data_IF_573272387075
#
_entry.id   IF_573272387075
#
_cell.length_a   1.000
_cell.length_b   1.000
_cell.length_c   1.000
_cell.angle_alpha   90.00
_cell.angle_beta   90.00
_cell.angle_gamma   90.00
#
_symmetry.space_group_name_H-M   'P 1'
#
loop_
_entity.id
_entity.type
_entity.pdbx_description
1 polymer ?
2 polymer ?
3 polymer ?
4 non-polymer ?
5 non-polymer ?
6 non-polymer ?
7 non-polymer ?
8 non-polymer ?
9 water ?
#
loop_
_entity_poly.entity_id
_entity_poly.type
_entity_poly.pdbx_seq_one_letter_code
_entity_poly.pdbx_strand_id
3 'polyribonucleotide' 'GGGAA(CFL)AAAG(CFL)(UFT)GAAG(UFT)A(CFL)(UFT)(UFT)A(CFL)(CFL)(CFL)(DT)' ?
#
# COMPACT_ATOMS: atom_id res chain seq x y z
N UNK A 1 8.12 9.49 -13.89
CA UNK A 1 7.41 8.31 -14.47
C UNK A 1 6.61 8.69 -15.71
N UNK A 2 6.39 7.72 -16.59
CA UNK A 2 5.65 7.95 -17.83
C UNK A 2 4.25 8.53 -17.69
N UNK A 3 3.74 9.05 -18.82
CA UNK A 3 2.42 9.65 -18.89
C UNK A 3 2.18 10.56 -17.69
N UNK A 4 0.96 10.57 -17.20
CA UNK A 4 0.61 11.40 -16.05
C UNK A 4 0.45 10.60 -14.75
N UNK A 5 1.18 9.50 -14.61
CA UNK A 5 1.11 8.69 -13.38
C UNK A 5 1.41 9.57 -12.17
N UNK A 6 0.83 9.22 -11.04
CA UNK A 6 1.09 9.94 -9.79
C UNK A 6 0.65 11.38 -9.67
N UNK A 7 -0.09 11.88 -10.65
CA UNK A 7 -0.62 13.25 -10.58
C UNK A 7 -2.11 13.11 -10.39
N UNK A 8 -2.59 13.40 -9.19
CA UNK A 8 -4.02 13.21 -8.90
C UNK A 8 -4.96 14.19 -9.59
N UNK A 9 -6.04 13.65 -10.18
CA UNK A 9 -7.05 14.46 -10.88
C UNK A 9 -7.64 15.54 -10.00
N UNK A 10 -7.94 15.21 -8.75
CA UNK A 10 -8.53 16.18 -7.85
C UNK A 10 -7.51 17.00 -7.05
N UNK A 11 -6.22 16.87 -7.35
CA UNK A 11 -5.20 17.63 -6.62
C UNK A 11 -4.12 18.23 -7.50
N UNK A 12 -3.05 17.49 -7.74
CA UNK A 12 -1.99 18.04 -8.58
C UNK A 12 -2.52 18.57 -9.93
N UNK A 13 -3.50 17.89 -10.54
CA UNK A 13 -4.02 18.35 -11.82
C UNK A 13 -4.83 19.63 -11.69
N UNK A 14 -5.46 19.82 -10.54
CA UNK A 14 -6.27 21.01 -10.28
C UNK A 14 -5.48 21.98 -9.42
N UNK A 15 -4.17 21.77 -9.33
CA UNK A 15 -3.30 22.62 -8.51
C UNK A 15 -3.81 22.81 -7.08
N UNK A 16 -4.46 21.79 -6.54
CA UNK A 16 -4.96 21.84 -5.16
C UNK A 16 -4.07 20.91 -4.36
N UNK A 17 -4.05 21.06 -3.04
CA UNK A 17 -3.22 20.21 -2.20
C UNK A 17 -4.06 19.61 -1.08
N UNK A 18 -3.81 18.35 -0.72
CA UNK A 18 -4.60 17.74 0.35
C UNK A 18 -4.22 18.28 1.72
N UNK A 19 -4.98 17.89 2.74
CA UNK A 19 -4.79 18.37 4.09
C UNK A 19 -3.54 17.94 4.86
N UNK A 20 -2.77 16.96 4.39
CA UNK A 20 -1.58 16.57 5.14
C UNK A 20 -0.31 16.40 4.35
N UNK A 21 -0.35 16.61 3.05
CA UNK A 21 0.84 16.43 2.25
C UNK A 21 1.98 17.37 2.62
N UNK A 22 1.67 18.51 3.24
CA UNK A 22 2.72 19.44 3.62
C UNK A 22 3.68 18.75 4.59
N UNK A 23 3.13 17.88 5.43
CA UNK A 23 3.91 17.13 6.42
C UNK A 23 4.98 16.31 5.70
N UNK A 24 4.63 15.71 4.56
CA UNK A 24 5.61 14.95 3.79
C UNK A 24 6.65 15.93 3.25
N UNK A 25 6.21 17.02 2.64
CA UNK A 25 7.15 17.99 2.07
C UNK A 25 8.10 18.56 3.13
N UNK A 26 7.57 18.84 4.32
CA UNK A 26 8.40 19.38 5.40
C UNK A 26 9.51 18.41 5.86
N UNK A 27 9.23 17.11 5.85
CA UNK A 27 10.22 16.12 6.26
C UNK A 27 11.48 16.07 5.38
N UNK A 28 11.42 16.62 4.18
CA UNK A 28 12.58 16.65 3.29
C UNK A 28 13.53 17.77 3.74
N UNK A 29 12.97 18.78 4.39
CA UNK A 29 13.73 19.91 4.89
C UNK A 29 14.25 19.56 6.29
N UNK A 30 13.33 19.14 7.16
CA UNK A 30 13.65 18.74 8.54
C UNK A 30 14.41 17.42 8.53
N UNK B 1 -5.31 0.56 9.48
CA UNK B 1 -4.44 1.69 9.82
C UNK B 1 -4.77 2.16 11.24
N UNK B 2 -3.74 2.28 12.08
CA UNK B 2 -3.89 2.71 13.46
C UNK B 2 -3.51 4.18 13.62
N UNK B 3 -4.32 4.96 14.34
CA UNK B 3 -4.05 6.38 14.58
C UNK B 3 -3.94 7.23 13.31
N UNK B 4 -4.73 6.91 12.31
CA UNK B 4 -4.68 7.69 11.09
C UNK B 4 -5.90 8.58 11.08
N UNK B 5 -6.32 8.99 9.89
CA UNK B 5 -7.49 9.84 9.75
C UNK B 5 -8.24 9.46 8.48
N UNK B 6 -9.48 9.94 8.38
CA UNK B 6 -10.28 9.66 7.19
C UNK B 6 -9.61 10.30 5.98
N UNK B 7 -9.51 9.56 4.89
CA UNK B 7 -8.91 10.09 3.68
C UNK B 7 -9.88 11.07 3.01
N UNK B 8 -9.35 12.00 2.22
CA UNK B 8 -10.18 12.93 1.49
C UNK B 8 -10.58 12.24 0.18
N UNK B 9 -11.70 12.65 -0.42
CA UNK B 9 -12.13 12.04 -1.68
C UNK B 9 -11.05 12.24 -2.72
N UNK B 10 -10.75 11.20 -3.49
CA UNK B 10 -9.75 11.32 -4.52
C UNK B 10 -8.32 11.43 -4.03
N UNK B 11 -8.14 11.43 -2.70
CA UNK B 11 -6.81 11.54 -2.11
C UNK B 11 -5.83 10.41 -2.46
N UNK B 12 -6.34 9.18 -2.64
CA UNK B 12 -5.47 8.04 -3.00
C UNK B 12 -6.21 7.27 -4.11
N UNK B 13 -6.31 7.90 -5.31
CA UNK B 13 -7.01 7.29 -6.45
C UNK B 13 -6.41 6.01 -6.99
N UNK B 14 -5.22 5.65 -6.51
CA UNK B 14 -4.58 4.40 -6.94
C UNK B 14 -4.91 3.28 -5.97
N UNK B 15 -5.64 3.62 -4.89
CA UNK B 15 -6.01 2.63 -3.88
C UNK B 15 -6.94 1.59 -4.46
N UNK B 16 -6.62 0.32 -4.18
CA UNK B 16 -7.44 -0.78 -4.68
C UNK B 16 -7.84 -1.71 -3.54
N UNK B 17 -9.07 -2.21 -3.61
CA UNK B 17 -9.52 -3.13 -2.59
C UNK B 17 -9.60 -4.53 -3.20
N UNK B 18 -8.96 -5.52 -2.60
CA UNK B 18 -9.01 -6.90 -3.10
C UNK B 18 -10.23 -7.49 -2.38
N UNK B 19 -11.10 -8.16 -3.14
CA UNK B 19 -12.34 -8.63 -2.54
C UNK B 19 -12.65 -10.07 -2.92
N UNK B 20 -13.07 -10.87 -1.95
CA UNK B 20 -13.40 -12.27 -2.23
C UNK B 20 -14.83 -12.42 -2.77
N UNK B 21 -15.00 -13.27 -3.79
CA UNK B 21 -16.32 -13.50 -4.37
C UNK B 21 -17.26 -14.28 -3.43
N UNK B 22 -16.71 -15.25 -2.70
CA UNK B 22 -17.53 -16.05 -1.78
C UNK B 22 -16.76 -16.76 -0.67
N UNK B 23 -17.03 -16.43 0.59
CA UNK B 23 -18.02 -15.43 0.98
C UNK B 23 -17.53 -14.03 0.56
N UNK B 24 -18.47 -13.10 0.39
CA UNK B 24 -18.14 -11.75 0.00
C UNK B 24 -17.41 -11.09 1.17
N UNK B 25 -16.13 -10.82 1.01
CA UNK B 25 -15.38 -10.19 2.08
C UNK B 25 -14.11 -9.51 1.58
N UNK B 26 -13.73 -8.47 2.32
CA UNK B 26 -12.53 -7.69 2.05
C UNK B 26 -11.31 -8.56 2.38
N UNK B 27 -10.36 -8.63 1.45
CA UNK B 27 -9.16 -9.44 1.67
C UNK B 27 -7.89 -8.66 1.96
N UNK B 28 -7.64 -7.61 1.19
CA UNK B 28 -6.40 -6.85 1.35
C UNK B 28 -6.50 -5.56 0.57
N UNK B 29 -5.39 -4.83 0.60
CA UNK B 29 -5.26 -3.61 -0.16
C UNK B 29 -4.41 -3.96 -1.36
N UNK B 30 -4.20 -2.97 -2.24
CA UNK B 30 -3.44 -3.18 -3.45
C UNK B 30 -3.34 -1.80 -4.09
N UNK B 31 -2.63 -1.69 -5.20
CA UNK B 31 -2.51 -0.40 -5.84
C UNK B 31 -2.57 -0.53 -7.35
N UNK B 32 -3.15 0.49 -7.97
CA UNK B 32 -3.30 0.56 -9.43
C UNK B 32 -2.02 1.16 -10.01
N UNK B 33 -1.34 0.45 -10.92
CA UNK B 33 -0.13 1.01 -11.48
C UNK B 33 -0.22 1.33 -12.97
N UNK B 34 -1.32 0.89 -13.59
CA UNK B 34 -1.61 1.16 -15.01
C UNK B 34 -3.09 0.81 -15.25
N UNK B 35 -3.59 1.00 -16.46
CA UNK B 35 -4.99 0.69 -16.70
C UNK B 35 -5.33 -0.79 -16.56
N UNK B 36 -4.32 -1.67 -16.55
CA UNK B 36 -4.66 -3.10 -16.41
C UNK B 36 -3.81 -3.90 -15.43
N UNK B 37 -2.92 -3.24 -14.71
CA UNK B 37 -2.10 -3.95 -13.74
C UNK B 37 -2.26 -3.44 -12.31
N UNK B 38 -2.31 -4.38 -11.37
CA UNK B 38 -2.48 -4.07 -9.96
C UNK B 38 -1.40 -4.76 -9.13
N UNK B 39 -0.82 -3.98 -8.24
CA UNK B 39 0.24 -4.44 -7.36
C UNK B 39 -0.30 -4.73 -5.94
N UNK B 40 0.19 -5.80 -5.32
CA UNK B 40 -0.26 -6.14 -3.97
C UNK B 40 0.81 -7.01 -3.28
N UNK B 41 0.52 -7.48 -2.09
CA UNK B 41 1.45 -8.32 -1.34
C UNK B 41 1.16 -9.77 -1.69
N UNK B 42 2.22 -10.56 -1.83
CA UNK B 42 2.05 -11.97 -2.17
C UNK B 42 1.26 -12.71 -1.06
N UNK B 43 1.54 -12.43 0.21
CA UNK B 43 0.80 -13.16 1.24
C UNK B 43 -0.70 -12.92 1.22
N UNK B 44 -1.16 -11.93 0.46
CA UNK B 44 -2.59 -11.65 0.37
C UNK B 44 -3.27 -12.72 -0.46
N UNK B 45 -2.51 -13.28 -1.40
CA UNK B 45 -2.99 -14.30 -2.31
C UNK B 45 -2.53 -15.70 -1.95
N UNK B 46 -1.37 -15.79 -1.33
CA UNK B 46 -0.81 -17.08 -0.98
C UNK B 46 -0.14 -17.11 0.39
N UNK B 47 -0.73 -17.85 1.30
CA UNK B 47 -0.15 -18.00 2.62
C UNK B 47 -0.64 -19.33 3.20
N UNK B 48 0.05 -20.43 2.84
CA UNK B 48 -0.28 -21.79 3.29
C UNK B 48 -0.59 -21.91 4.79
N UNK B 49 0.23 -21.31 5.66
CA UNK B 49 -0.04 -21.42 7.10
C UNK B 49 -1.46 -21.05 7.51
N UNK B 50 -2.16 -20.28 6.69
CA UNK B 50 -3.54 -19.94 7.00
C UNK B 50 -4.44 -20.56 5.95
N UNK B 51 -3.92 -21.57 5.25
CA UNK B 51 -4.67 -22.26 4.21
C UNK B 51 -5.19 -21.28 3.18
N UNK B 52 -4.40 -20.25 2.90
CA UNK B 52 -4.78 -19.23 1.94
C UNK B 52 -4.07 -19.44 0.61
N UNK B 53 -4.86 -19.60 -0.44
CA UNK B 53 -4.30 -19.79 -1.76
C UNK B 53 -5.36 -19.49 -2.80
N UNK B 54 -5.46 -18.21 -3.15
CA UNK B 54 -6.46 -17.77 -4.11
C UNK B 54 -5.99 -17.81 -5.56
N UNK B 55 -6.92 -18.11 -6.44
CA UNK B 55 -6.67 -18.18 -7.89
C UNK B 55 -7.42 -16.99 -8.50
N UNK B 56 -7.17 -16.71 -9.78
CA UNK B 56 -7.83 -15.60 -10.46
C UNK B 56 -9.32 -15.50 -10.22
N UNK B 57 -10.03 -16.61 -10.40
CA UNK B 57 -11.49 -16.63 -10.26
C UNK B 57 -12.07 -16.41 -8.89
N UNK B 58 -11.25 -16.51 -7.84
CA UNK B 58 -11.79 -16.35 -6.49
C UNK B 58 -12.03 -14.93 -6.05
N UNK B 59 -11.47 -13.96 -6.77
CA UNK B 59 -11.63 -12.59 -6.32
C UNK B 59 -11.89 -11.51 -7.34
N UNK B 60 -12.10 -10.32 -6.79
CA UNK B 60 -12.39 -9.12 -7.54
C UNK B 60 -11.55 -7.96 -6.99
N UNK B 61 -11.31 -6.96 -7.82
CA UNK B 61 -10.59 -5.77 -7.36
C UNK B 61 -11.61 -4.64 -7.50
N UNK B 62 -11.72 -3.84 -6.45
CA UNK B 62 -12.63 -2.70 -6.45
C UNK B 62 -11.74 -1.48 -6.38
N UNK B 63 -11.84 -0.70 -7.45
CA UNK B 63 -11.03 0.50 -7.66
C UNK B 63 -11.87 1.77 -7.51
N UNK B 64 -11.27 2.83 -6.96
CA UNK B 64 -11.95 4.10 -6.79
C UNK B 64 -12.87 4.21 -5.58
N UNK B 65 -12.72 3.29 -4.63
CA UNK B 65 -13.57 3.30 -3.45
C UNK B 65 -13.14 4.21 -2.32
N UNK B 66 -14.12 4.63 -1.53
CA UNK B 66 -13.89 5.46 -0.37
C UNK B 66 -14.43 4.66 0.82
N UNK B 67 -15.74 4.37 0.81
CA UNK B 67 -16.37 3.60 1.88
C UNK B 67 -15.84 2.17 1.86
N UNK B 68 -15.63 1.60 3.05
CA UNK B 68 -15.14 0.24 3.16
C UNK B 68 -16.19 -0.78 2.71
N UNK B 69 -17.44 -0.52 3.07
CA UNK B 69 -18.56 -1.43 2.80
C UNK B 69 -19.61 -1.02 1.75
N UNK B 70 -19.94 0.26 1.69
CA UNK B 70 -20.95 0.73 0.76
C UNK B 70 -20.56 0.61 -0.70
N UNK B 71 -21.48 0.06 -1.50
CA UNK B 71 -21.23 -0.05 -2.92
C UNK B 71 -21.36 1.39 -3.42
N UNK B 72 -20.34 1.90 -4.11
CA UNK B 72 -20.37 3.28 -4.59
C UNK B 72 -20.60 3.32 -6.10
N UNK B 73 -21.86 3.13 -6.51
CA UNK B 73 -22.20 3.09 -7.93
C UNK B 73 -21.83 4.37 -8.68
N UNK B 74 -21.25 4.15 -9.86
CA UNK B 74 -20.80 5.20 -10.75
C UNK B 74 -19.56 5.95 -10.22
N UNK B 75 -18.92 5.38 -9.20
CA UNK B 75 -17.70 5.95 -8.64
C UNK B 75 -16.67 4.84 -8.73
N UNK B 76 -16.92 3.77 -7.97
CA UNK B 76 -16.01 2.64 -7.98
C UNK B 76 -16.20 1.80 -9.22
N UNK B 77 -15.16 1.03 -9.55
CA UNK B 77 -15.17 0.13 -10.68
C UNK B 77 -14.79 -1.26 -10.16
N UNK B 78 -15.51 -2.29 -10.57
CA UNK B 78 -15.19 -3.63 -10.13
C UNK B 78 -14.66 -4.39 -11.33
N UNK B 79 -13.43 -4.87 -11.21
CA UNK B 79 -12.78 -5.57 -12.30
C UNK B 79 -12.46 -6.99 -11.90
N UNK B 80 -12.47 -7.87 -12.89
CA UNK B 80 -12.14 -9.26 -12.70
C UNK B 80 -10.68 -9.43 -13.09
N UNK B 81 -10.08 -10.56 -12.71
CA UNK B 81 -8.66 -10.80 -12.96
C UNK B 81 -8.37 -11.82 -14.05
N UNK B 82 -7.41 -11.50 -14.90
CA UNK B 82 -7.00 -12.38 -15.96
C UNK B 82 -5.97 -13.36 -15.40
N UNK B 83 -5.03 -12.84 -14.63
CA UNK B 83 -4.02 -13.71 -14.05
C UNK B 83 -3.26 -13.09 -12.88
N UNK B 84 -2.80 -13.98 -12.01
CA UNK B 84 -2.04 -13.62 -10.82
C UNK B 84 -0.60 -14.05 -11.02
N UNK B 85 0.32 -13.27 -10.48
CA UNK B 85 1.75 -13.59 -10.57
C UNK B 85 2.41 -13.35 -9.22
N UNK B 86 2.79 -14.44 -8.55
CA UNK B 86 3.44 -14.34 -7.25
C UNK B 86 4.94 -14.29 -7.52
N UNK B 87 5.69 -13.48 -6.78
CA UNK B 87 7.13 -13.42 -7.01
C UNK B 87 7.68 -14.84 -6.84
N UNK B 88 8.53 -15.27 -7.78
CA UNK B 88 9.12 -16.62 -7.72
C UNK B 88 9.93 -16.99 -6.48
N UNK B 89 10.55 -16.01 -5.82
CA UNK B 89 11.34 -16.31 -4.62
C UNK B 89 10.66 -15.88 -3.33
N UNK B 90 9.35 -15.65 -3.38
CA UNK B 90 8.55 -15.25 -2.22
C UNK B 90 8.76 -16.27 -1.12
N UNK B 91 9.20 -15.80 0.04
CA UNK B 91 9.49 -16.67 1.17
C UNK B 91 8.47 -16.63 2.29
N UNK B 92 7.37 -17.37 2.12
CA UNK B 92 6.33 -17.39 3.14
C UNK B 92 6.71 -18.26 4.35
N UNK B 93 7.67 -19.16 4.17
CA UNK B 93 8.07 -20.04 5.26
C UNK B 93 8.82 -19.32 6.38
N UNK B 94 9.56 -18.28 6.04
CA UNK B 94 10.33 -17.61 7.07
C UNK B 94 9.94 -16.20 7.51
N UNK B 95 10.09 -15.21 6.63
CA UNK B 95 9.84 -13.81 7.00
C UNK B 95 9.11 -12.95 5.97
N UNK B 96 8.48 -13.58 4.99
CA UNK B 96 7.78 -12.88 3.92
C UNK B 96 8.73 -12.11 3.01
N UNK B 97 9.97 -12.53 2.93
CA UNK B 97 10.94 -11.88 2.05
C UNK B 97 10.30 -11.87 0.64
N UNK B 98 10.36 -10.74 -0.05
CA UNK B 98 9.78 -10.61 -1.38
C UNK B 98 8.25 -10.84 -1.39
N UNK B 99 7.56 -10.11 -0.52
CA UNK B 99 6.09 -10.19 -0.38
C UNK B 99 5.48 -9.27 -1.43
N UNK B 100 5.48 -9.74 -2.66
CA UNK B 100 4.99 -8.95 -3.78
C UNK B 100 4.29 -9.83 -4.82
N UNK B 101 3.23 -9.27 -5.42
CA UNK B 101 2.46 -10.00 -6.42
C UNK B 101 1.85 -9.03 -7.39
N UNK B 102 1.65 -9.47 -8.63
CA UNK B 102 1.01 -8.64 -9.65
C UNK B 102 -0.28 -9.32 -10.13
N UNK B 103 -1.28 -8.51 -10.46
CA UNK B 103 -2.54 -9.04 -10.96
C UNK B 103 -2.91 -8.30 -12.23
N UNK B 104 -3.16 -9.03 -13.31
CA UNK B 104 -3.55 -8.42 -14.58
C UNK B 104 -5.09 -8.48 -14.67
N UNK B 105 -5.73 -7.34 -14.97
CA UNK B 105 -7.20 -7.26 -15.06
C UNK B 105 -7.67 -7.84 -16.39
N UNK B 106 -8.92 -8.31 -16.45
CA UNK B 106 -9.42 -8.88 -17.71
C UNK B 106 -9.51 -7.81 -18.79
N UNK B 107 -9.97 -6.62 -18.41
CA UNK B 107 -10.04 -5.53 -19.36
C UNK B 107 -9.61 -4.23 -18.66
N UNK B 108 -8.97 -3.32 -19.41
CA UNK B 108 -8.48 -2.03 -18.89
C UNK B 108 -9.59 -1.24 -18.23
N UNK B 109 -9.26 -0.52 -17.15
CA UNK B 109 -10.27 0.29 -16.46
C UNK B 109 -10.07 1.71 -16.96
N UNK B 110 -11.15 2.47 -17.04
CA UNK B 110 -11.04 3.84 -17.49
C UNK B 110 -10.65 4.66 -16.28
N UNK B 111 -9.73 5.60 -16.44
CA UNK B 111 -9.34 6.42 -15.32
C UNK B 111 -10.41 7.49 -15.12
N UNK B 112 -10.43 8.10 -13.95
CA UNK B 112 -11.41 9.12 -13.64
C UNK B 112 -10.84 9.99 -12.55
N UNK B 113 -11.70 10.75 -11.89
CA UNK B 113 -11.24 11.59 -10.82
C UNK B 113 -10.86 10.74 -9.61
N UNK B 114 -11.50 9.59 -9.47
CA UNK B 114 -11.29 8.69 -8.33
C UNK B 114 -10.40 7.50 -8.63
N UNK B 115 -10.04 7.36 -9.89
CA UNK B 115 -9.25 6.23 -10.37
C UNK B 115 -8.11 6.74 -11.22
N UNK B 116 -6.89 6.59 -10.70
CA UNK B 116 -5.69 7.06 -11.39
C UNK B 116 -4.48 6.29 -10.87
N UNK B 117 -3.58 5.88 -11.77
CA UNK B 117 -2.39 5.12 -11.37
C UNK B 117 -1.27 5.89 -10.66
N UNK B 118 -0.59 5.21 -9.75
CA UNK B 118 0.56 5.80 -9.04
C UNK B 118 1.78 5.46 -9.88
N UNK B 119 2.89 6.18 -9.70
CA UNK B 119 4.14 5.86 -10.44
C UNK B 119 5.02 4.89 -9.66
N UNK B 120 5.86 4.12 -10.34
CA UNK B 120 6.82 3.27 -9.66
C UNK B 120 8.12 4.07 -9.79
N UNK B 121 8.96 4.09 -8.75
CA UNK B 121 10.21 4.86 -8.84
C UNK B 121 11.33 4.31 -9.73
N UNK B 122 12.09 5.23 -10.33
CA UNK B 122 13.26 4.88 -11.14
C UNK B 122 14.39 4.82 -10.11
N UNK B 123 15.55 4.32 -10.51
CA UNK B 123 16.66 4.20 -9.57
C UNK B 123 17.02 5.47 -8.79
N UNK B 124 17.12 6.60 -9.48
CA UNK B 124 17.49 7.83 -8.78
C UNK B 124 16.43 8.34 -7.84
N UNK B 125 15.17 8.28 -8.25
CA UNK B 125 14.09 8.71 -7.38
C UNK B 125 14.08 7.86 -6.11
N UNK B 126 14.35 6.55 -6.25
CA UNK B 126 14.35 5.65 -5.09
C UNK B 126 15.48 6.01 -4.14
N UNK B 127 16.65 6.25 -4.72
CA UNK B 127 17.81 6.63 -3.93
C UNK B 127 17.56 7.95 -3.21
N UNK B 128 16.92 8.88 -3.88
CA UNK B 128 16.69 10.17 -3.25
C UNK B 128 15.62 10.21 -2.19
N UNK B 129 14.50 9.55 -2.46
CA UNK B 129 13.36 9.55 -1.53
C UNK B 129 13.35 8.56 -0.39
N UNK B 130 13.77 7.34 -0.64
CA UNK B 130 13.71 6.34 0.43
C UNK B 130 14.90 6.52 1.38
N UNK B 131 14.81 7.53 2.24
CA UNK B 131 15.87 7.85 3.21
C UNK B 131 15.30 8.04 4.62
N UNK B 132 16.04 7.59 5.62
CA UNK B 132 15.61 7.70 7.02
C UNK B 132 15.21 9.12 7.36
N UNK B 133 14.07 9.28 8.02
CA UNK B 133 13.64 10.62 8.40
C UNK B 133 12.63 11.23 7.45
N UNK B 134 12.66 10.82 6.18
CA UNK B 134 11.69 11.36 5.24
C UNK B 134 10.37 10.63 5.48
N UNK B 135 9.24 11.31 5.30
CA UNK B 135 7.98 10.64 5.54
C UNK B 135 7.26 10.20 4.27
N UNK B 136 6.53 9.09 4.40
CA UNK B 136 5.74 8.53 3.32
C UNK B 136 4.33 8.45 3.86
N UNK B 137 3.42 7.89 3.06
CA UNK B 137 2.03 7.76 3.45
C UNK B 137 1.51 6.36 3.17
N UNK B 138 0.75 5.83 4.12
CA UNK B 138 0.16 4.51 4.03
C UNK B 138 -1.36 4.66 4.18
N UNK B 139 -2.09 3.88 3.39
CA UNK B 139 -3.56 3.91 3.37
C UNK B 139 -4.13 2.51 3.34
N UNK B 140 -5.34 2.37 3.89
CA UNK B 140 -5.97 1.07 3.93
C UNK B 140 -7.28 1.08 4.69
N UNK B 141 -8.02 -0.03 4.58
CA UNK B 141 -9.30 -0.23 5.24
C UNK B 141 -9.14 -1.28 6.34
N UNK B 142 -7.88 -1.53 6.72
CA UNK B 142 -7.56 -2.53 7.72
C UNK B 142 -7.93 -2.18 9.15
N UNK B 143 -7.62 -3.08 10.08
CA UNK B 143 -7.97 -2.88 11.48
C UNK B 143 -7.49 -1.56 12.06
N UNK B 144 -8.29 -0.99 12.95
CA UNK B 144 -7.97 0.27 13.61
C UNK B 144 -7.06 0.08 14.83
N UNK B 145 -7.00 -1.15 15.35
CA UNK B 145 -6.18 -1.49 16.51
C UNK B 145 -5.72 -2.94 16.34
N UNK B 146 -4.66 -3.34 17.03
CA UNK B 146 -4.20 -4.72 16.88
C UNK B 146 -5.17 -5.70 17.53
N UNK B 147 -5.83 -5.23 18.58
CA UNK B 147 -6.79 -6.03 19.34
C UNK B 147 -7.87 -5.08 19.86
N UNK B 148 -9.09 -5.57 20.05
CA UNK B 148 -10.18 -4.71 20.52
C UNK B 148 -11.42 -5.53 20.91
N UNK B 149 -12.41 -4.85 21.46
CA UNK B 149 -13.68 -5.49 21.85
C UNK B 149 -14.79 -4.89 21.01
N UNK B 150 -15.36 -5.69 20.11
CA UNK B 150 -16.43 -5.23 19.22
C UNK B 150 -17.65 -4.70 19.96
N UNK B 151 -17.86 -5.16 21.20
CA UNK B 151 -19.00 -4.69 21.97
C UNK B 151 -18.82 -3.24 22.43
N UNK B 152 -17.59 -2.72 22.30
CA UNK B 152 -17.32 -1.35 22.70
C UNK B 152 -16.81 -0.52 21.53
N UNK B 153 -17.08 -0.97 20.31
CA UNK B 153 -16.62 -0.24 19.13
C UNK B 153 -16.10 -1.13 18.03
N UNK B 154 -16.52 -0.83 16.81
CA UNK B 154 -16.12 -1.59 15.62
C UNK B 154 -14.60 -1.57 15.36
N UNK B 155 -14.07 -2.73 14.98
CA UNK B 155 -12.64 -2.85 14.72
C UNK B 155 -12.14 -2.28 13.38
N UNK B 156 -13.03 -2.15 12.39
CA UNK B 156 -12.64 -1.62 11.07
C UNK B 156 -13.21 -0.22 10.82
N UNK B 157 -12.56 0.57 9.94
CA UNK B 157 -13.01 1.93 9.62
C UNK B 157 -14.23 1.97 8.72
N UNK B 158 -14.90 3.11 8.71
CA UNK B 158 -16.05 3.28 7.84
C UNK B 158 -15.53 3.64 6.43
N UNK B 159 -14.51 4.48 6.39
CA UNK B 159 -13.91 4.92 5.14
C UNK B 159 -12.39 4.73 5.15
N UNK B 160 -11.80 4.83 3.97
CA UNK B 160 -10.36 4.67 3.79
C UNK B 160 -9.58 5.53 4.79
N UNK B 161 -8.59 4.91 5.42
CA UNK B 161 -7.76 5.60 6.40
C UNK B 161 -6.39 5.96 5.84
N UNK B 162 -5.81 7.03 6.36
CA UNK B 162 -4.49 7.46 5.93
C UNK B 162 -3.60 7.89 7.10
N UNK B 163 -2.30 7.66 6.97
CA UNK B 163 -1.36 8.09 7.99
C UNK B 163 0.00 8.31 7.34
N UNK B 164 0.69 9.37 7.76
CA UNK B 164 2.02 9.66 7.26
C UNK B 164 2.97 9.18 8.33
N UNK B 165 4.05 8.52 7.91
CA UNK B 165 5.02 7.93 8.84
C UNK B 165 6.43 8.13 8.31
N UNK B 166 7.42 8.27 9.21
CA UNK B 166 8.79 8.46 8.74
C UNK B 166 9.52 7.12 8.49
N UNK B 167 10.38 7.13 7.46
CA UNK B 167 11.22 5.98 7.11
C UNK B 167 12.24 5.87 8.26
N UNK B 168 12.49 4.65 8.72
CA UNK B 168 13.42 4.42 9.84
C UNK B 168 14.78 3.87 9.42
N UNK B 169 15.82 4.19 10.19
CA UNK B 169 17.17 3.70 9.89
C UNK B 169 17.18 2.18 9.91
N UNK B 170 17.88 1.60 8.95
CA UNK B 170 17.89 0.15 8.84
C UNK B 170 18.35 -0.60 10.10
N UNK B 171 19.45 -0.15 10.73
CA UNK B 171 19.89 -0.88 11.94
C UNK B 171 18.81 -0.81 13.04
N UNK B 172 18.08 0.30 13.08
CA UNK B 172 17.04 0.46 14.07
C UNK B 172 15.92 -0.51 13.77
N UNK B 173 15.61 -0.71 12.49
CA UNK B 173 14.56 -1.67 12.15
C UNK B 173 14.99 -3.05 12.59
N UNK B 174 16.25 -3.38 12.32
CA UNK B 174 16.78 -4.69 12.68
C UNK B 174 16.82 -4.94 14.18
N UNK B 175 17.20 -3.92 14.93
CA UNK B 175 17.26 -4.05 16.38
C UNK B 175 15.91 -4.09 17.07
N UNK B 176 14.83 -3.85 16.33
CA UNK B 176 13.52 -3.85 16.95
C UNK B 176 12.84 -5.19 16.94
N UNK B 177 13.42 -6.15 16.23
CA UNK B 177 12.77 -7.44 16.11
C UNK B 177 13.77 -8.58 15.98
N UNK B 178 13.32 -9.79 16.26
CA UNK B 178 14.17 -10.97 16.14
C UNK B 178 14.04 -11.60 14.76
N UNK B 179 13.05 -11.13 14.00
CA UNK B 179 12.84 -11.64 12.66
C UNK B 179 13.96 -11.03 11.79
N UNK B 180 14.46 -11.80 10.83
CA UNK B 180 15.52 -11.30 9.95
C UNK B 180 14.98 -10.30 8.92
N UNK B 181 15.57 -9.11 8.90
CA UNK B 181 15.15 -8.06 7.97
C UNK B 181 16.00 -8.12 6.70
N UNK B 182 15.40 -8.57 5.60
CA UNK B 182 16.14 -8.69 4.36
C UNK B 182 16.32 -7.37 3.64
N UNK B 183 17.22 -7.37 2.67
CA UNK B 183 17.49 -6.17 1.88
C UNK B 183 16.33 -5.84 0.92
N UNK B 184 15.29 -6.67 0.93
CA UNK B 184 14.13 -6.41 0.10
C UNK B 184 12.98 -5.85 0.98
N UNK B 185 13.32 -5.32 2.16
CA UNK B 185 12.32 -4.74 3.06
C UNK B 185 12.79 -3.41 3.65
N UNK B 186 11.86 -2.60 4.16
CA UNK B 186 12.26 -1.39 4.87
C UNK B 186 11.20 -1.21 5.94
N UNK B 187 11.46 -0.39 6.95
CA UNK B 187 10.43 -0.22 7.95
C UNK B 187 10.17 1.28 8.17
N UNK B 188 9.01 1.59 8.71
CA UNK B 188 8.65 2.99 8.94
C UNK B 188 7.80 3.09 10.18
N UNK B 189 7.86 4.26 10.81
CA UNK B 189 7.07 4.49 12.01
C UNK B 189 7.79 5.43 12.96
N UNK B 190 7.05 5.94 13.93
CA UNK B 190 7.60 6.87 14.91
C UNK B 190 8.30 6.11 16.03
N UNK B 191 9.33 6.72 16.56
CA UNK B 191 10.07 6.14 17.68
C UNK B 191 9.30 6.54 18.93
N UNK B 192 9.43 5.77 20.01
CA UNK B 192 8.70 6.10 21.23
C UNK B 192 8.90 7.56 21.70
N UNK B 193 10.10 8.10 21.53
CA UNK B 193 10.39 9.46 21.95
C UNK B 193 10.06 10.56 20.95
N UNK B 194 9.30 10.24 19.90
CA UNK B 194 8.96 11.26 18.91
C UNK B 194 7.56 11.82 19.17
N UNK B 195 6.82 11.16 20.06
CA UNK B 195 5.48 11.62 20.38
C UNK B 195 4.40 11.00 19.51
N UNK B 196 4.44 11.32 18.22
CA UNK B 196 3.47 10.80 17.27
C UNK B 196 3.39 9.27 17.22
N UNK B 197 2.24 8.78 16.78
CA UNK B 197 1.98 7.35 16.64
C UNK B 197 1.51 7.02 15.21
N UNK B 198 1.12 5.78 14.98
CA UNK B 198 0.65 5.43 13.65
C UNK B 198 1.34 4.20 13.10
N UNK B 199 0.55 3.37 12.41
CA UNK B 199 1.03 2.12 11.81
C UNK B 199 -0.05 1.50 10.92
N UNK B 200 0.37 0.62 10.03
CA UNK B 200 -0.59 -0.11 9.22
C UNK B 200 -0.93 -1.27 10.18
N UNK B 201 -1.84 -2.14 9.79
CA UNK B 201 -2.19 -3.26 10.67
C UNK B 201 -2.73 -4.40 9.81
N UNK B 202 -3.17 -5.49 10.43
CA UNK B 202 -3.75 -6.57 9.68
C UNK B 202 -4.92 -6.01 8.84
N UNK B 203 -5.04 -6.49 7.59
CA UNK B 203 -6.07 -5.99 6.69
C UNK B 203 -5.57 -4.91 5.75
N UNK B 204 -4.45 -4.30 6.11
CA UNK B 204 -3.85 -3.23 5.29
C UNK B 204 -2.83 -3.76 4.27
N UNK B 205 -2.46 -5.04 4.38
CA UNK B 205 -1.46 -5.59 3.47
C UNK B 205 -1.76 -5.36 2.03
N UNK B 206 -0.70 -5.12 1.26
CA UNK B 206 -0.85 -4.92 -0.16
C UNK B 206 -1.10 -3.48 -0.49
N UNK B 207 -1.47 -2.70 0.52
CA UNK B 207 -1.72 -1.28 0.31
C UNK B 207 -0.39 -0.60 0.03
N UNK B 208 -0.42 0.57 -0.60
CA UNK B 208 0.85 1.24 -0.90
C UNK B 208 1.42 2.20 0.12
N UNK B 209 2.75 2.26 0.19
CA UNK B 209 3.43 3.26 1.02
C UNK B 209 3.95 4.19 -0.10
N UNK B 210 3.41 5.40 -0.15
CA UNK B 210 3.77 6.35 -1.21
C UNK B 210 4.52 7.58 -0.74
N UNK B 211 5.23 8.23 -1.67
CA UNK B 211 5.97 9.43 -1.34
C UNK B 211 5.77 10.43 -2.48
N UNK B 212 5.59 11.70 -2.12
CA UNK B 212 5.42 12.71 -3.14
C UNK B 212 6.75 13.41 -3.41
N UNK B 213 7.22 13.31 -4.65
CA UNK B 213 8.46 13.94 -5.02
C UNK B 213 8.37 15.45 -5.00
N UNK B 214 9.32 16.12 -4.33
CA UNK B 214 9.28 17.60 -4.27
C UNK B 214 9.82 18.19 -5.57
N UNK B 215 10.42 17.34 -6.41
CA UNK B 215 11.01 17.79 -7.67
C UNK B 215 10.15 17.77 -8.94
N UNK B 216 9.12 16.92 -8.99
CA UNK B 216 8.22 16.87 -10.16
C UNK B 216 6.78 16.72 -9.74
N UNK B 217 6.54 16.78 -8.43
CA UNK B 217 5.17 16.70 -7.89
C UNK B 217 4.42 15.38 -7.97
N UNK B 218 5.08 14.34 -8.45
CA UNK B 218 4.41 13.04 -8.59
C UNK B 218 4.51 12.15 -7.35
N UNK B 219 3.50 11.32 -7.17
CA UNK B 219 3.45 10.35 -6.09
C UNK B 219 4.06 9.05 -6.62
N UNK B 220 4.97 8.50 -5.82
CA UNK B 220 5.66 7.26 -6.17
C UNK B 220 5.40 6.23 -5.11
N UNK B 221 5.22 4.98 -5.54
CA UNK B 221 4.99 3.91 -4.59
C UNK B 221 6.34 3.30 -4.24
N UNK B 222 6.74 3.47 -2.99
CA UNK B 222 8.03 2.99 -2.51
C UNK B 222 7.91 1.64 -1.79
N UNK B 223 6.75 1.36 -1.22
CA UNK B 223 6.62 0.10 -0.52
C UNK B 223 5.25 -0.50 -0.58
N UNK B 224 5.16 -1.74 -0.11
CA UNK B 224 3.88 -2.47 -0.06
C UNK B 224 3.73 -2.92 1.40
N UNK B 225 2.58 -2.62 2.04
CA UNK B 225 2.34 -3.03 3.44
C UNK B 225 2.53 -4.53 3.48
N UNK B 226 3.42 -5.01 4.36
CA UNK B 226 3.75 -6.44 4.43
C UNK B 226 3.53 -7.15 5.75
N UNK B 227 4.19 -6.68 6.80
CA UNK B 227 4.06 -7.36 8.08
C UNK B 227 4.46 -6.48 9.26
N UNK B 228 4.19 -6.99 10.45
CA UNK B 228 4.53 -6.26 11.66
C UNK B 228 4.31 -7.24 12.81
N UNK B 229 4.48 -6.79 14.04
CA UNK B 229 4.26 -7.62 15.24
C UNK B 229 3.33 -6.77 16.10
N UNK B 230 2.04 -7.11 16.09
CA UNK B 230 1.08 -6.27 16.79
C UNK B 230 0.92 -5.05 15.87
N UNK B 231 0.39 -3.95 16.39
CA UNK B 231 0.25 -2.76 15.58
C UNK B 231 0.45 -1.56 16.47
N UNK B 232 1.24 -0.62 15.96
CA UNK B 232 1.54 0.61 16.67
C UNK B 232 2.12 0.42 18.08
N UNK B 233 2.78 -0.71 18.33
CA UNK B 233 3.40 -0.94 19.63
C UNK B 233 4.64 -0.04 19.74
N UNK B 234 5.00 0.35 20.96
CA UNK B 234 6.16 1.21 21.18
C UNK B 234 7.43 0.42 20.93
N UNK B 235 8.35 0.99 20.16
CA UNK B 235 9.61 0.31 19.85
C UNK B 235 9.52 -0.66 18.69
N UNK B 236 8.34 -0.79 18.11
CA UNK B 236 8.10 -1.68 16.97
C UNK B 236 7.79 -0.82 15.74
N UNK B 237 8.00 -1.38 14.54
CA UNK B 237 7.77 -0.65 13.30
C UNK B 237 7.07 -1.51 12.26
N UNK B 238 6.32 -0.85 11.38
CA UNK B 238 5.63 -1.57 10.32
C UNK B 238 6.65 -1.89 9.25
N UNK B 239 6.56 -3.07 8.64
CA UNK B 239 7.50 -3.43 7.59
C UNK B 239 6.82 -3.44 6.23
N UNK B 240 7.59 -3.01 5.24
CA UNK B 240 7.11 -2.89 3.87
C UNK B 240 8.03 -3.55 2.87
N UNK B 241 7.44 -4.10 1.81
CA UNK B 241 8.20 -4.72 0.73
C UNK B 241 8.85 -3.54 -0.03
N UNK B 242 10.15 -3.64 -0.28
CA UNK B 242 10.94 -2.60 -0.97
C UNK B 242 10.70 -2.70 -2.47
N UNK B 243 9.75 -1.91 -2.96
CA UNK B 243 9.37 -1.93 -4.37
C UNK B 243 10.50 -1.78 -5.37
N UNK B 244 11.36 -0.77 -5.21
CA UNK B 244 12.44 -0.61 -6.17
C UNK B 244 13.39 -1.80 -6.18
N UNK B 245 13.72 -2.35 -5.01
CA UNK B 245 14.61 -3.51 -4.96
C UNK B 245 14.15 -4.67 -5.82
N UNK B 246 12.85 -4.74 -6.05
CA UNK B 246 12.29 -5.82 -6.83
C UNK B 246 11.62 -5.35 -8.11
N UNK B 247 11.99 -4.16 -8.57
CA UNK B 247 11.39 -3.64 -9.77
C UNK B 247 11.76 -4.44 -11.02
N UNK B 248 12.95 -5.02 -11.05
CA UNK B 248 13.33 -5.80 -12.22
C UNK B 248 12.28 -6.90 -12.45
N UNK B 249 11.84 -7.55 -11.39
CA UNK B 249 10.85 -8.60 -11.55
C UNK B 249 9.53 -8.03 -12.04
N UNK B 250 9.13 -6.89 -11.48
CA UNK B 250 7.89 -6.25 -11.89
C UNK B 250 7.94 -5.98 -13.41
N UNK B 251 9.03 -5.38 -13.85
CA UNK B 251 9.21 -5.06 -15.25
C UNK B 251 9.15 -6.32 -16.11
N UNK B 252 9.83 -7.37 -15.66
CA UNK B 252 9.87 -8.63 -16.39
C UNK B 252 8.46 -9.15 -16.64
N UNK B 253 7.70 -9.33 -15.58
CA UNK B 253 6.33 -9.83 -15.68
C UNK B 253 5.52 -9.03 -16.70
N UNK B 254 5.58 -7.71 -16.58
CA UNK B 254 4.82 -6.84 -17.45
C UNK B 254 5.28 -6.80 -18.92
N UNK B 255 6.59 -6.79 -19.15
CA UNK B 255 7.05 -6.77 -20.53
C UNK B 255 6.74 -8.11 -21.16
N UNK B 256 6.69 -9.14 -20.34
CA UNK B 256 6.45 -10.49 -20.79
C UNK B 256 4.98 -10.82 -21.06
N UNK B 257 4.07 -10.09 -20.40
CA UNK B 257 2.65 -10.36 -20.57
C UNK B 257 1.79 -9.16 -20.93
N UNK B 258 2.43 -8.13 -21.48
CA UNK B 258 1.73 -6.91 -21.90
C UNK B 258 0.98 -6.16 -20.81
#
# INVERSE_FOLDING_TARGET
GEADCGLRPLFEKKSLEDKTERELLESYID
IVEGSDAEIGMSPWQVMLFRKSPQELLCGASLISDRWVLTAAHCLLYPPWDKNFTENDLLVRIGKHSRTRYERNIEKISMLEKIYIHPRYNWRENLDRDIALMKLKKPVAFSDYIHPVCLPDRETAASLLQAGYKGRVTGWGNLKETWTANVGKGQPSVLQVVNLPIVERPVCKDSTRIRITDNMFCAGYKPDEGKRGDACEGDSGGPFVMKSPFNNRWYQMGIVSWGEGCDRDGKYGFYTHVFRLKKWIQKVIDQFG
#
